data_IF_748797506347
#
_entry.id   IF_748797506347
#
_cell.length_a   1.000
_cell.length_b   1.000
_cell.length_c   1.000
_cell.angle_alpha   90.00
_cell.angle_beta   90.00
_cell.angle_gamma   90.00
#
_symmetry.space_group_name_H-M   'P 1'
#
loop_
_entity.id
_entity.type
_entity.pdbx_description
1 polymer ?
#
# COMPACT_ATOMS: atom_id res chain seq x y z
N UNK A 1 29.98 17.27 -7.38
CA UNK A 1 28.93 18.37 -7.28
C UNK A 1 28.08 19.04 -6.04
N UNK A 2 28.30 19.04 -4.98
CA UNK A 2 27.85 18.96 -3.80
C UNK A 2 26.43 19.54 -4.03
N UNK A 3 25.45 19.02 -3.25
CA UNK A 3 23.99 19.43 -3.85
C UNK A 3 23.59 21.10 -3.63
N UNK A 4 23.81 21.74 -4.05
CA UNK A 4 23.22 22.87 -3.87
C UNK A 4 21.16 22.87 -3.58
N UNK A 5 20.99 22.65 -2.83
CA UNK A 5 19.47 22.73 -2.23
C UNK A 5 19.58 22.69 -0.80
N UNK A 6 20.01 21.45 -0.31
CA UNK A 6 20.06 21.42 1.33
C UNK A 6 20.28 22.06 1.93
N UNK A 7 19.57 23.58 2.84
CA UNK A 7 20.36 23.83 4.36
C UNK A 7 20.33 22.95 5.42
N UNK A 8 21.41 23.15 6.30
CA UNK A 8 21.46 22.43 7.18
C UNK A 8 20.34 22.03 8.17
N UNK A 9 20.31 21.24 8.17
CA UNK A 9 18.82 21.11 9.60
C UNK A 9 19.27 21.54 10.88
N UNK A 10 18.90 22.35 11.41
CA UNK A 10 19.03 23.11 12.53
C UNK A 10 17.59 22.63 13.88
N UNK A 11 18.74 22.96 14.49
CA UNK A 11 17.51 22.05 15.87
C UNK A 11 16.20 23.28 16.26
N UNK A 12 15.24 22.65 16.38
CA UNK A 12 14.25 23.56 17.44
C UNK A 12 13.90 23.44 18.45
N UNK A 13 14.14 24.21 19.70
CA UNK A 13 13.98 24.15 21.06
C UNK A 13 12.54 24.02 21.66
N UNK A 14 11.32 24.59 21.04
CA UNK A 14 10.31 24.53 21.00
C UNK A 14 9.06 23.61 20.54
N UNK A 15 9.64 22.10 20.26
CA UNK A 15 9.00 21.33 20.17
C UNK A 15 7.69 20.86 20.85
N UNK A 16 6.85 20.78 20.87
CA UNK A 16 5.24 20.05 20.93
C UNK A 16 4.98 18.68 21.30
N UNK A 17 5.02 17.72 22.37
CA UNK A 17 5.31 16.55 22.09
C UNK A 17 3.85 16.04 21.16
N UNK A 18 4.10 15.28 20.01
CA UNK A 18 3.00 14.04 19.38
C UNK A 18 1.65 13.67 20.03
N UNK A 19 0.69 14.08 19.60
CA UNK A 19 -0.65 13.53 20.31
C UNK A 19 -1.40 12.79 19.65
N UNK A 20 -1.57 11.50 19.77
CA UNK A 20 -2.74 10.74 19.55
C UNK A 20 -3.78 10.10 20.35
N UNK A 21 -5.13 10.78 20.46
CA UNK A 21 -6.25 10.70 20.82
C UNK A 21 -7.14 9.25 20.07
N UNK A 22 -7.55 7.89 20.59
CA UNK A 22 -7.80 6.89 19.69
C UNK A 22 -9.16 7.20 20.73
N UNK A 23 -10.40 6.81 19.74
CA UNK A 23 -11.64 6.20 20.63
C UNK A 23 -11.69 4.82 19.58
N UNK A 24 -12.34 3.88 20.63
CA UNK A 24 -13.07 2.80 19.87
C UNK A 24 -14.04 1.98 20.44
N UNK A 25 -14.76 1.97 19.76
CA UNK A 25 -16.05 0.89 20.13
C UNK A 25 -16.19 -0.52 19.56
N UNK A 26 -16.35 -1.75 20.28
CA UNK A 26 -16.37 -2.86 19.99
C UNK A 26 -17.84 -3.72 20.56
N UNK A 27 -18.10 -4.63 19.79
CA UNK A 27 -19.51 -4.93 19.93
C UNK A 27 -18.30 -6.88 19.27
N UNK A 28 -18.81 -7.78 20.63
CA UNK A 28 -18.47 -9.11 20.01
C UNK A 28 -19.64 -9.90 20.42
N UNK A 29 -20.39 -10.62 19.52
CA UNK A 29 -21.34 -11.70 19.61
C UNK A 29 -21.14 -13.06 19.56
N UNK A 30 -21.83 -14.13 19.51
CA UNK A 30 -21.79 -15.21 19.29
C UNK A 30 -22.88 -15.55 18.57
N UNK A 31 -23.20 -16.01 17.14
CA UNK A 31 -24.26 -16.41 16.89
C UNK A 31 -24.45 -17.78 17.03
N UNK A 32 -23.56 -18.85 17.27
CA UNK A 32 -23.87 -20.57 17.00
C UNK A 32 -22.82 -20.92 18.08
N UNK A 33 -22.59 -21.74 18.84
CA UNK A 33 -21.47 -22.79 19.12
C UNK A 33 -20.36 -22.84 18.68
N UNK A 34 -20.31 -22.54 17.18
CA UNK A 34 -19.29 -22.39 16.34
C UNK A 34 -19.22 -21.26 15.53
N UNK A 35 -19.97 -20.13 15.53
CA UNK A 35 -19.86 -18.64 14.81
C UNK A 35 -19.61 -17.87 15.96
N UNK A 36 -19.10 -16.95 15.64
CA UNK A 36 -18.94 -15.29 16.42
C UNK A 36 -18.85 -14.03 15.07
N UNK A 37 -18.92 -13.02 15.60
CA UNK A 37 -19.03 -11.98 15.03
C UNK A 37 -18.58 -10.82 15.76
N UNK A 38 -16.92 -10.04 15.57
CA UNK A 38 -16.61 -9.12 15.72
C UNK A 38 -16.94 -7.95 14.66
N UNK A 39 -16.74 -6.49 16.04
CA UNK A 39 -17.34 -5.12 15.12
C UNK A 39 -16.80 -4.45 15.91
N UNK A 40 -15.72 -3.40 15.34
CA UNK A 40 -15.04 -2.31 15.73
C UNK A 40 -15.29 -1.08 14.76
N UNK A 41 -15.78 0.01 15.63
CA UNK A 41 -15.82 1.12 15.00
C UNK A 41 -14.94 2.43 15.97
N UNK A 42 -13.41 2.56 15.27
CA UNK A 42 -12.41 3.16 15.68
C UNK A 42 -12.31 5.00 14.76
N UNK A 43 -11.57 5.57 16.07
CA UNK A 43 -11.62 7.29 15.30
C UNK A 43 -10.22 7.24 15.95
N UNK A 44 -9.24 7.63 15.12
CA UNK A 44 -8.16 8.31 15.90
C UNK A 44 -7.70 9.46 15.40
N UNK A 45 -7.49 10.66 16.08
CA UNK A 45 -6.84 11.88 15.70
C UNK A 45 -5.30 12.36 15.94
N UNK A 46 -4.42 12.40 15.37
CA UNK A 46 -3.20 12.65 15.22
C UNK A 46 -2.55 14.17 15.03
N UNK A 47 -2.34 14.35 16.02
CA UNK A 47 -1.77 16.08 16.14
C UNK A 47 0.05 16.32 16.51
N UNK A 48 -0.06 17.53 16.35
CA UNK A 48 1.21 18.36 16.26
C UNK A 48 2.51 16.91 15.92
N UNK A 49 2.20 16.33 14.27
CA UNK A 49 3.20 15.19 13.96
C UNK A 49 3.98 16.44 13.51
N UNK A 50 5.57 15.95 13.65
CA UNK A 50 6.66 16.75 13.37
C UNK A 50 7.04 16.55 11.88
N UNK A 51 7.31 17.65 11.36
CA UNK A 51 7.13 17.97 9.91
C UNK A 51 8.95 18.93 10.21
N UNK A 52 9.36 17.95 8.61
CA UNK A 52 10.68 18.78 8.14
C UNK A 52 10.27 20.80 7.61
N UNK A 53 10.23 21.54 7.88
CA UNK A 53 10.21 22.82 7.26
C UNK A 53 11.63 23.16 6.84
N UNK A 54 11.31 23.69 5.53
CA UNK A 54 12.53 24.35 4.78
C UNK A 54 12.51 25.82 5.16
N UNK A 55 12.41 26.70 5.86
CA UNK A 55 13.19 28.29 5.95
C UNK A 55 14.22 28.47 5.02
N UNK A 56 13.50 29.84 3.87
CA UNK A 56 14.39 30.21 2.67
C UNK A 56 14.67 31.69 3.93
N UNK A 57 15.98 32.67 3.61
CA UNK A 57 16.25 33.70 4.13
C UNK A 57 17.21 34.30 2.70
N UNK A 58 17.47 35.90 2.77
CA UNK A 58 18.36 36.40 1.91
C UNK A 58 19.13 37.01 2.53
N UNK A 59 20.72 36.28 2.82
CA UNK A 59 21.63 36.34 3.51
C UNK A 59 22.59 37.55 3.29
N UNK A 60 23.04 38.71 4.10
CA UNK A 60 23.53 40.02 3.39
C UNK A 60 24.88 39.92 3.11
N UNK A 61 25.58 38.51 3.09
CA UNK A 61 27.21 38.65 2.62
C UNK A 61 26.60 37.15 1.88
N UNK A 62 26.06 36.26 1.82
CA UNK A 62 25.93 34.84 0.80
C UNK A 62 24.43 34.81 -0.22
N UNK A 63 23.63 35.36 -0.11
CA UNK A 63 22.62 35.75 -1.41
C UNK A 63 21.46 34.79 -0.69
N UNK A 64 20.92 34.29 -1.13
CA UNK A 64 19.38 33.55 -0.91
C UNK A 64 19.84 32.05 -0.25
N UNK A 65 19.63 32.02 0.80
CA UNK A 65 20.01 30.85 1.59
C UNK A 65 18.95 30.02 1.93
N UNK A 66 19.17 28.62 2.52
CA UNK A 66 17.86 28.31 3.21
C UNK A 66 18.57 27.32 4.39
N UNK A 67 17.98 26.74 5.59
CA UNK A 67 17.70 26.18 6.87
C UNK A 67 17.00 24.90 6.63
N UNK A 68 16.98 24.01 7.13
CA UNK A 68 14.99 23.33 7.58
C UNK A 68 15.42 23.27 9.38
N UNK A 69 14.28 23.15 10.44
CA UNK A 69 13.96 22.92 11.25
C UNK A 69 12.52 21.86 11.38
N UNK A 70 12.75 21.24 12.57
CA UNK A 70 11.42 20.69 12.65
C UNK A 70 9.90 21.32 13.59
N UNK A 71 8.82 21.04 13.23
CA UNK A 71 7.95 21.85 13.86
C UNK A 71 6.90 20.90 13.64
N UNK A 72 6.14 21.19 14.63
CA UNK A 72 4.49 20.42 14.42
C UNK A 72 3.73 21.05 13.58
N UNK A 73 3.59 20.41 12.45
CA UNK A 73 2.74 20.97 11.74
C UNK A 73 1.44 20.31 10.93
N UNK A 74 2.10 18.53 11.20
CA UNK A 74 1.07 17.74 10.55
C UNK A 74 0.13 17.58 11.61
N UNK A 75 -0.91 16.90 11.12
CA UNK A 75 -2.33 16.52 11.23
C UNK A 75 -2.68 15.11 10.36
N UNK A 76 -3.12 14.10 11.14
CA UNK A 76 -3.84 13.31 10.61
C UNK A 76 -4.63 12.71 11.60
N UNK A 77 -5.69 12.31 10.67
CA UNK A 77 -7.29 11.22 11.09
C UNK A 77 -7.03 10.18 10.64
N UNK A 78 -7.39 9.19 11.14
CA UNK A 78 -7.95 7.33 11.01
C UNK A 78 -9.04 7.53 11.43
N UNK A 79 -10.19 7.12 10.25
CA UNK A 79 -12.01 6.98 10.88
C UNK A 79 -12.05 5.86 10.19
N UNK A 80 -12.75 4.57 10.77
CA UNK A 80 -12.65 3.32 10.64
C UNK A 80 -13.29 2.39 11.10
N UNK A 81 -13.99 1.06 10.49
CA UNK A 81 -14.51 -0.10 11.34
C UNK A 81 -13.85 -1.40 10.60
N UNK A 82 -13.62 -2.66 11.72
CA UNK A 82 -13.69 -3.40 11.28
C UNK A 82 -14.41 -4.64 11.45
N UNK A 83 -14.80 -5.54 10.75
CA UNK A 83 -16.03 -6.78 10.82
C UNK A 83 -14.82 -7.98 10.93
N UNK A 84 -15.11 -8.96 11.62
CA UNK A 84 -14.81 -9.93 11.67
C UNK A 84 -15.31 -10.86 11.97
N UNK A 85 -15.68 -12.27 11.30
CA UNK A 85 -16.60 -13.30 10.98
C UNK A 85 -15.49 -14.45 11.20
N UNK A 86 -15.63 -15.20 12.72
CA UNK A 86 -15.41 -16.41 12.76
C UNK A 86 -16.22 -17.87 12.65
N UNK A 87 -16.11 -18.42 11.54
CA UNK A 87 -16.50 -19.55 11.73
C UNK A 87 -15.67 -20.80 12.11
N UNK A 88 -15.26 -21.48 13.12
CA UNK A 88 -14.55 -22.39 13.44
C UNK A 88 -14.96 -23.84 13.43
N UNK A 89 -14.06 -24.87 12.98
CA UNK A 89 -14.06 -26.30 12.71
C UNK A 89 -15.29 -27.19 13.18
N UNK A 90 -16.34 -26.60 11.86
CA UNK A 90 -17.44 -27.54 12.21
C UNK A 90 -17.62 -29.07 11.59
N UNK A 91 -18.07 -30.09 12.70
CA UNK A 91 -17.33 -31.64 12.52
C UNK A 91 -18.51 -31.91 11.06
N UNK A 92 -19.46 -31.47 11.39
CA UNK A 92 -20.82 -31.66 10.39
C UNK A 92 -21.01 -31.06 8.93
N UNK A 93 -20.23 -29.49 8.98
CA UNK A 93 -20.05 -29.29 7.75
C UNK A 93 -18.77 -29.48 7.11
N UNK A 94 -18.27 -29.57 7.83
CA UNK A 94 -16.28 -30.19 7.65
C UNK A 94 -16.22 -28.64 7.11
N UNK A 95 -16.00 -27.55 7.51
CA UNK A 95 -15.77 -26.08 7.08
C UNK A 95 -15.35 -25.46 8.16
N UNK A 96 -14.71 -24.59 7.95
CA UNK A 96 -14.06 -23.50 8.72
C UNK A 96 -13.93 -22.36 7.84
N UNK A 97 -14.30 -21.13 8.43
CA UNK A 97 -14.24 -19.80 7.22
C UNK A 97 -13.94 -18.44 8.31
N UNK A 98 -12.72 -17.84 8.09
CA UNK A 98 -12.39 -16.65 9.13
C UNK A 98 -12.52 -15.66 7.64
N UNK A 99 -13.24 -14.63 8.13
CA UNK A 99 -13.21 -13.10 7.16
C UNK A 99 -13.55 -12.01 8.08
N UNK A 100 -12.11 -11.24 7.61
CA UNK A 100 -11.66 -9.80 8.20
C UNK A 100 -12.34 -8.85 7.04
N UNK A 101 -12.88 -8.26 7.58
CA UNK A 101 -12.98 -6.56 6.64
C UNK A 101 -12.71 -5.37 7.79
N UNK A 102 -11.56 -4.48 6.77
CA UNK A 102 -11.37 -3.21 7.41
C UNK A 102 -11.75 -2.55 6.72
N UNK A 103 -12.46 -1.21 6.86
CA UNK A 103 -12.61 0.01 6.43
C UNK A 103 -12.04 1.40 7.02
N UNK A 104 -11.57 1.60 6.17
CA UNK A 104 -10.43 2.83 7.00
C UNK A 104 -10.53 4.03 6.09
N UNK A 105 -10.35 4.82 6.35
CA UNK A 105 -10.51 6.35 5.58
C UNK A 105 -9.04 7.49 6.79
N UNK A 106 -7.86 7.14 5.98
CA UNK A 106 -6.67 7.79 6.65
C UNK A 106 -6.37 9.39 5.64
N UNK A 107 -6.74 10.19 6.52
CA UNK A 107 -6.59 11.60 5.96
C UNK A 107 -5.58 12.34 6.36
N UNK A 108 -4.69 13.64 6.26
CA UNK A 108 -3.94 14.64 6.74
C UNK A 108 -3.40 15.36 5.85
N UNK A 109 -2.45 16.28 6.39
CA UNK A 109 -1.96 17.33 5.77
C UNK A 109 -1.31 17.16 4.40
N UNK A 110 -1.97 17.97 3.53
CA UNK A 110 -1.05 18.12 2.46
C UNK A 110 0.49 18.69 2.01
N UNK A 111 1.35 17.98 1.85
CA UNK A 111 2.59 18.00 1.74
C UNK A 111 3.02 18.55 0.35
N UNK A 112 2.69 18.79 -0.19
CA UNK A 112 2.51 19.86 -1.57
C UNK A 112 2.31 21.46 -1.82
N UNK A 113 2.08 21.27 -0.76
CA UNK A 113 1.69 22.85 -1.13
C UNK A 113 2.91 24.01 -1.01
N UNK A 114 3.21 23.74 -2.32
CA UNK A 114 4.17 24.68 -2.98
C UNK A 114 4.08 26.09 -2.68
N UNK A 115 3.19 26.71 -2.22
CA UNK A 115 2.44 28.27 -1.60
C UNK A 115 3.49 28.42 -0.51
N UNK A 116 4.28 27.96 -0.38
CA UNK A 116 5.06 28.00 1.25
C UNK A 116 6.03 29.47 0.97
N UNK A 117 6.66 29.84 -0.44
CA UNK A 117 7.55 30.71 -0.44
C UNK A 117 6.69 32.15 -0.44
N UNK A 118 6.12 32.58 -1.14
CA UNK A 118 5.16 33.75 -0.84
C UNK A 118 4.61 33.80 0.12
N UNK A 119 3.86 32.63 0.72
CA UNK A 119 3.32 33.06 2.06
C UNK A 119 4.00 33.48 3.25
N UNK A 120 5.02 32.98 3.89
CA UNK A 120 6.34 33.30 4.73
C UNK A 120 6.74 34.42 4.10
N UNK A 121 6.55 35.36 3.03
CA UNK A 121 7.34 36.74 2.72
C UNK A 121 5.99 37.55 3.01
N UNK A 122 5.02 37.37 2.63
CA UNK A 122 3.46 38.11 3.08
C UNK A 122 3.27 38.04 4.48
N UNK A 123 3.16 37.14 5.01
CA UNK A 123 2.85 36.74 6.46
C UNK A 123 1.00 36.40 6.57
N UNK A 124 0.66 35.66 5.07
CA UNK A 124 -0.62 34.89 4.76
C UNK A 124 -0.33 33.61 5.42
N UNK A 125 -1.64 32.85 5.34
CA UNK A 125 -1.43 31.41 6.29
C UNK A 125 -2.13 30.88 5.12
N UNK A 126 -0.93 29.49 5.65
CA UNK A 126 -1.40 28.43 4.24
C UNK A 126 -2.38 27.46 3.97
N UNK A 127 -2.84 27.53 2.73
CA UNK A 127 -4.10 26.79 2.22
C UNK A 127 -3.79 25.36 3.17
N UNK A 128 -4.17 24.41 4.45
CA UNK A 128 -4.01 23.57 4.48
C UNK A 128 -5.35 22.82 3.82
N UNK A 129 -5.05 22.19 3.12
CA UNK A 129 -5.54 21.05 1.92
C UNK A 129 -5.82 19.77 2.94
N UNK A 130 -6.59 18.89 3.23
CA UNK A 130 -6.91 17.44 3.49
C UNK A 130 -6.86 16.53 2.60
N UNK A 131 -5.89 16.10 2.65
CA UNK A 131 -5.57 14.89 2.00
C UNK A 131 -5.41 13.37 2.35
N UNK A 132 -5.85 12.68 1.48
CA UNK A 132 -5.46 10.52 2.20
C UNK A 132 -3.71 10.70 2.25
N UNK A 133 -3.60 10.14 2.99
CA UNK A 133 -2.01 9.50 3.62
C UNK A 133 -1.61 8.90 2.42
N UNK A 134 -0.07 8.32 1.90
CA UNK A 134 0.09 7.71 1.00
C UNK A 134 0.08 6.31 1.72
N UNK A 135 -0.41 5.98 3.08
CA UNK A 135 -0.74 4.52 3.30
C UNK A 135 -1.83 4.21 3.85
N UNK A 136 -3.01 4.82 3.27
CA UNK A 136 -4.13 4.88 3.14
C UNK A 136 -4.97 4.15 2.04
N UNK A 137 -5.11 2.88 2.57
CA UNK A 137 -5.97 1.58 1.93
C UNK A 137 -7.32 1.30 2.32
N UNK A 138 -7.99 1.75 1.39
CA UNK A 138 -9.75 1.71 1.85
C UNK A 138 -10.24 0.95 2.50
N UNK A 139 -9.97 0.17 1.62
CA UNK A 139 -10.62 -1.92 1.39
C UNK A 139 -9.84 -2.68 2.02
N UNK A 140 -9.53 -3.44 2.84
CA UNK A 140 -9.30 -4.57 3.08
C UNK A 140 -9.74 -5.79 3.48
N UNK A 141 -9.98 -6.94 2.73
CA UNK A 141 -10.56 -7.94 3.05
C UNK A 141 -9.47 -9.04 3.07
N UNK A 142 -9.72 -9.87 3.88
CA UNK A 142 -8.98 -11.02 4.22
C UNK A 142 -9.74 -11.95 4.49
N UNK A 143 -9.85 -13.61 3.83
CA UNK A 143 -10.59 -14.49 3.95
C UNK A 143 -9.94 -15.57 4.10
N UNK A 144 -10.27 -16.94 5.13
CA UNK A 144 -9.68 -17.78 5.29
C UNK A 144 -10.33 -18.95 5.24
N UNK A 145 -10.74 -19.58 4.12
CA UNK A 145 -12.01 -20.76 4.00
C UNK A 145 -11.37 -22.12 4.33
N UNK A 146 -11.44 -23.19 5.19
CA UNK A 146 -11.29 -24.27 4.58
C UNK A 146 -12.31 -25.00 4.56
N UNK A 147 -12.33 -26.38 3.56
CA UNK A 147 -13.45 -27.43 3.15
C UNK A 147 -12.77 -28.58 3.58
N UNK A 148 -13.20 -29.93 3.89
CA UNK A 148 -13.08 -31.35 4.17
C UNK A 148 -12.47 -31.43 5.63
N UNK A 149 -12.06 -32.63 6.23
CA UNK A 149 -11.66 -32.87 7.20
C UNK A 149 -10.12 -33.41 7.42
N UNK A 150 -9.52 -32.38 8.26
CA UNK A 150 -8.03 -32.03 8.36
C UNK A 150 -7.44 -33.79 8.91
N UNK A 151 -7.81 -34.38 9.32
CA UNK A 151 -7.36 -35.92 9.49
C UNK A 151 -7.15 -36.42 7.80
N UNK A 152 -7.99 -36.29 7.14
CA UNK A 152 -8.34 -37.01 5.53
C UNK A 152 -8.12 -36.28 4.40
N UNK A 153 -8.47 -35.22 4.31
CA UNK A 153 -7.97 -34.13 3.16
C UNK A 153 -8.73 -32.89 3.75
N UNK A 154 -7.93 -31.91 3.34
CA UNK A 154 -8.47 -30.56 3.49
C UNK A 154 -7.74 -29.67 1.72
N UNK A 155 -9.05 -28.98 1.62
CA UNK A 155 -8.58 -27.73 0.71
C UNK A 155 -8.79 -26.48 1.49
N UNK A 156 -7.75 -25.41 1.40
CA UNK A 156 -7.96 -23.71 1.54
C UNK A 156 -7.64 -23.15 1.47
N UNK A 157 -8.12 -22.55 1.37
CA UNK A 157 -7.69 -21.02 0.53
C UNK A 157 -7.72 -19.68 1.16
N UNK A 158 -6.96 -18.76 1.07
CA UNK A 158 -6.19 -17.91 1.90
C UNK A 158 -6.98 -16.74 0.43
N UNK A 159 -7.99 -15.76 0.87
CA UNK A 159 -7.84 -14.48 -0.26
C UNK A 159 -7.48 -13.72 0.76
N UNK A 160 -6.75 -12.61 -0.13
CA UNK A 160 -6.59 -11.28 0.05
C UNK A 160 -6.67 -10.19 -1.16
N UNK A 161 -8.26 -9.69 -1.07
CA UNK A 161 -8.63 -8.58 -1.87
C UNK A 161 -8.53 -6.62 -0.68
N UNK A 162 -7.76 -6.46 -1.49
CA UNK A 162 -7.06 -4.71 -0.80
C UNK A 162 -7.62 -3.58 -1.95
N UNK A 163 -7.84 -2.94 -2.19
CA UNK A 163 -7.40 -1.29 -2.64
C UNK A 163 -6.13 -0.93 -2.23
N UNK A 164 -5.94 -0.33 -3.94
CA UNK A 164 -4.85 0.44 -4.11
C UNK A 164 -4.56 1.53 -3.25
N UNK A 165 -3.28 1.64 -3.25
CA UNK A 165 -2.70 2.63 -2.08
C UNK A 165 -2.81 3.78 -2.75
N UNK A 166 -2.71 5.20 -2.71
CA UNK A 166 -2.79 6.30 -2.69
C UNK A 166 -1.49 6.42 -3.73
N UNK A 167 -1.65 7.59 -4.67
CA UNK A 167 -0.07 8.57 -5.56
C UNK A 167 -0.77 9.76 -5.79
N UNK A 168 0.26 10.34 -5.94
CA UNK A 168 0.56 11.72 -6.64
C UNK A 168 0.41 11.44 -8.22
N UNK A 169 -0.57 11.62 -8.66
CA UNK A 169 -0.58 11.68 -10.17
C UNK A 169 0.49 12.82 -10.92
N UNK A 170 1.23 12.46 -11.74
CA UNK A 170 2.06 13.53 -12.45
C UNK A 170 1.94 13.75 -13.88
N UNK A 171 0.52 14.28 -14.60
CA UNK A 171 -0.34 14.21 -15.65
C UNK A 171 1.04 15.33 -16.19
N UNK A 172 1.84 15.06 -17.98
CA UNK A 172 1.97 15.96 -18.11
C UNK A 172 1.63 16.84 -19.31
N UNK A 173 2.00 18.74 -19.10
CA UNK A 173 0.55 19.35 -20.48
C UNK A 173 -0.36 19.72 -19.77
N UNK A 174 -0.83 18.47 -18.60
CA UNK A 174 -2.45 19.24 -17.74
C UNK A 174 -2.45 20.79 -17.10
N UNK A 175 -1.65 21.28 -16.84
CA UNK A 175 -1.73 22.44 -16.79
C UNK A 175 -2.52 23.15 -15.66
N UNK A 176 -2.18 22.08 -14.27
CA UNK A 176 -2.42 21.92 -13.40
C UNK A 176 -1.81 21.41 -12.16
N UNK A 177 -1.89 21.55 -11.05
CA UNK A 177 -0.77 21.01 -9.94
C UNK A 177 -1.30 19.77 -9.40
N UNK A 178 -1.57 18.50 -9.75
CA UNK A 178 -2.59 17.54 -8.84
C UNK A 178 -2.36 17.84 -7.02
N UNK A 179 -3.55 17.51 -6.40
CA UNK A 179 -3.70 17.29 -5.43
C UNK A 179 -2.54 15.89 -4.69
N UNK A 180 -1.93 16.19 -3.79
CA UNK A 180 -1.31 15.15 -2.85
C UNK A 180 -2.16 14.02 -2.83
N UNK A 181 -1.90 13.01 -3.07
CA UNK A 181 -1.99 11.44 -3.33
C UNK A 181 -3.83 11.51 -3.76
N UNK A 182 -4.22 12.12 -4.80
CA UNK A 182 -5.41 12.04 -5.83
C UNK A 182 -5.57 11.02 -6.32
N UNK A 183 -4.81 10.26 -6.71
CA UNK A 183 -5.01 8.95 -7.58
C UNK A 183 -4.86 7.84 -6.69
N UNK A 184 -5.43 7.11 -7.18
CA UNK A 184 -5.57 5.45 -6.63
C UNK A 184 -4.74 4.34 -7.41
N UNK A 185 -3.88 3.47 -7.19
CA UNK A 185 -3.38 2.33 -7.84
C UNK A 185 -4.60 1.44 -8.00
N UNK A 186 -4.37 0.61 -9.09
CA UNK A 186 -5.23 -0.40 -9.10
C UNK A 186 -5.59 -1.56 -7.84
N UNK A 187 -6.56 -2.25 -7.89
CA UNK A 187 -7.00 -3.20 -6.66
C UNK A 187 -6.05 -4.34 -6.96
N UNK A 188 -5.79 -4.73 -5.67
CA UNK A 188 -4.76 -5.98 -5.35
C UNK A 188 -5.49 -6.89 -5.20
N UNK A 189 -5.95 -8.32 -5.80
CA UNK A 189 -6.26 -9.26 -5.73
C UNK A 189 -5.34 -10.68 -5.33
N UNK A 190 -4.97 -11.35 -4.60
CA UNK A 190 -4.56 -12.76 -4.21
C UNK A 190 -5.15 -13.76 -3.84
N UNK A 191 -5.36 -14.98 -4.20
CA UNK A 191 -5.94 -16.58 -3.50
C UNK A 191 -4.37 -17.26 -3.78
N UNK A 192 -4.15 -17.81 -2.14
CA UNK A 192 -3.52 -19.01 -2.34
C UNK A 192 -4.44 -19.98 -1.96
N UNK A 193 -4.28 -21.34 -2.19
CA UNK A 193 -4.59 -22.48 -2.21
C UNK A 193 -3.75 -23.33 -1.60
N UNK A 194 -4.29 -24.16 -0.62
CA UNK A 194 -3.21 -25.58 -0.03
C UNK A 194 -4.73 -26.71 0.00
N UNK A 195 -4.48 -27.87 -0.89
CA UNK A 195 -4.75 -29.11 -1.16
C UNK A 195 -3.70 -29.91 -0.01
N UNK A 196 -4.50 -30.66 0.61
CA UNK A 196 -3.66 -32.17 1.15
C UNK A 196 -5.06 -33.36 1.45
N UNK A 197 -3.96 -34.47 1.37
CA UNK A 197 -4.62 -35.69 1.49
C UNK A 197 -3.94 -36.93 2.54
N UNK A 198 -4.13 -37.19 3.01
CA UNK A 198 -3.75 -38.35 3.69
C UNK A 198 -4.09 -39.14 3.70
N UNK A 199 -3.25 -40.35 3.51
CA UNK A 199 -3.53 -41.70 3.67
C UNK A 199 -2.94 -42.85 4.55
N UNK A 200 -3.09 -43.74 5.68
CA UNK A 200 -2.59 -44.96 6.02
C UNK A 200 -2.26 -46.05 5.51
N UNK A 201 -0.89 -45.99 5.28
CA UNK A 201 -0.49 -47.10 4.64
C UNK A 201 0.47 -48.03 5.96
N UNK A 202 -0.06 -49.07 5.88
CA UNK A 202 0.52 -50.25 7.58
C UNK A 202 0.26 -49.33 8.55
N UNK A 203 1.49 -48.99 9.28
CA UNK A 203 1.55 -47.88 10.72
C UNK A 203 1.89 -46.42 10.11
N UNK A 204 2.38 -46.33 9.02
CA UNK A 204 2.85 -44.87 8.58
C UNK A 204 1.54 -43.68 8.38
N UNK A 205 1.84 -42.78 8.57
CA UNK A 205 1.08 -41.93 7.77
C UNK A 205 1.49 -41.05 6.66
N UNK A 206 1.13 -41.06 5.64
CA UNK A 206 1.26 -40.02 4.81
C UNK A 206 0.50 -39.19 4.04
N UNK A 207 1.15 -37.85 4.20
CA UNK A 207 0.46 -36.90 4.01
C UNK A 207 1.15 -35.93 2.47
N UNK A 208 0.37 -36.32 1.24
CA UNK A 208 0.50 -35.41 0.21
C UNK A 208 -0.12 -34.16 0.04
N UNK A 209 0.84 -33.01 -0.33
CA UNK A 209 -0.14 -31.50 -0.17
C UNK A 209 0.49 -31.42 -1.58
N UNK A 210 -0.37 -30.05 -2.13
CA UNK A 210 0.13 -29.09 -3.20
C UNK A 210 -0.72 -27.67 -2.67
N UNK A 211 0.08 -26.98 -2.90
CA UNK A 211 0.34 -25.27 -2.25
C UNK A 211 0.65 -24.65 -4.03
N UNK A 212 -0.50 -24.23 -4.13
CA UNK A 212 -0.57 -22.85 -5.19
C UNK A 212 -0.76 -21.91 -4.31
N UNK A 213 0.01 -20.40 -4.99
CA UNK A 213 0.36 -19.44 -4.31
C UNK A 213 -0.01 -18.57 -5.82
N UNK A 214 -1.08 -17.29 -5.99
CA UNK A 214 -1.46 -16.49 -6.81
C UNK A 214 -2.20 -17.41 -7.85
N UNK A 215 -3.30 -18.52 -7.17
CA UNK A 215 -4.02 -19.47 -7.95
C UNK A 215 -4.67 -19.05 -9.20
N UNK A 216 -5.17 -17.31 -9.32
CA UNK A 216 -5.57 -16.79 -10.04
C UNK A 216 -4.96 -16.50 -11.22
N UNK A 217 -3.34 -16.31 -10.93
CA UNK A 217 -1.99 -15.67 -11.95
C UNK A 217 -2.56 -14.27 -11.94
N UNK A 218 -3.14 -13.70 -11.44
CA UNK A 218 -3.04 -12.12 -11.28
C UNK A 218 -1.85 -11.37 -11.69
N UNK A 219 -1.24 -10.48 -12.08
CA UNK A 219 -0.66 -9.67 -12.13
C UNK A 219 -0.88 -8.19 -11.57
N UNK A 220 -0.53 -8.29 -10.25
CA UNK A 220 -1.74 -7.41 -8.93
C UNK A 220 -0.32 -6.33 -9.44
N UNK A 221 -0.76 -4.75 -9.64
CA UNK A 221 0.27 -3.77 -9.69
C UNK A 221 0.74 -3.01 -8.25
N UNK A 222 2.19 -3.74 -8.12
CA UNK A 222 2.69 -2.75 -6.77
C UNK A 222 2.92 -1.27 -6.81
N UNK A 223 3.53 -0.96 -8.02
CA UNK A 223 4.13 0.22 -8.42
C UNK A 223 3.36 0.66 -9.91
N UNK A 224 2.97 1.63 -9.94
CA UNK A 224 2.49 2.50 -10.95
C UNK A 224 3.22 3.68 -11.41
N UNK A 225 3.22 3.79 -12.60
CA UNK A 225 4.36 5.56 -13.27
C UNK A 225 2.73 6.49 -12.89
N UNK A 226 3.46 7.42 -11.98
CA UNK A 226 2.39 8.48 -11.90
C UNK A 226 1.73 9.37 -12.72
N UNK A 227 1.57 9.24 -14.31
CA UNK A 227 1.60 9.97 -15.37
C UNK A 227 0.02 9.12 -15.82
N UNK A 228 0.22 7.96 -15.40
CA UNK A 228 -0.92 6.93 -15.79
C UNK A 228 -1.72 6.79 -15.00
N UNK A 229 -1.04 5.92 -13.58
CA UNK A 229 -1.88 4.98 -12.62
C UNK A 229 -1.45 3.66 -13.12
N UNK A 230 -1.03 3.43 -14.01
CA UNK A 230 -0.68 1.90 -14.12
C UNK A 230 0.60 1.68 -14.43
N UNK A 231 0.96 0.34 -14.25
CA UNK A 231 2.22 -0.24 -14.24
C UNK A 231 2.58 -0.43 -15.74
N UNK A 232 2.01 -0.92 -16.44
CA UNK A 232 2.15 -1.63 -17.76
C UNK A 232 2.64 -0.13 -19.24
N UNK A 233 2.39 1.11 -18.64
CA UNK A 233 2.83 2.17 -19.55
C UNK A 233 2.81 3.32 -18.77
N UNK A 234 3.53 4.67 -19.81
CA UNK A 234 3.82 5.61 -19.03
C UNK A 234 3.78 6.69 -20.45
N UNK A 235 3.18 7.66 -20.11
CA UNK A 235 3.20 9.06 -21.17
C UNK A 235 4.48 10.05 -21.13
N UNK A 236 5.37 9.42 -19.82
CA UNK A 236 6.81 10.43 -19.77
C UNK A 236 6.81 9.85 -21.42
N UNK A 237 7.49 11.42 -21.63
CA UNK A 237 6.92 11.94 -23.21
C UNK A 237 8.67 10.56 -24.09
N UNK A 238 7.95 9.75 -24.38
CA UNK A 238 8.13 8.47 -25.80
C UNK A 238 9.24 9.74 -26.36
N UNK A 239 8.67 10.29 -27.02
CA UNK A 239 9.09 11.32 -28.44
C UNK A 239 10.29 12.06 -27.74
N UNK A 240 10.47 12.52 -25.91
CA UNK A 240 11.95 12.79 -26.10
C UNK A 240 13.18 12.30 -25.65
N UNK A 241 12.67 10.97 -25.20
CA UNK A 241 13.82 9.50 -24.62
C UNK A 241 13.95 8.62 -25.92
N UNK A 242 12.98 9.19 -26.55
CA UNK A 242 12.91 7.51 -27.50
C UNK A 242 13.28 9.06 -29.11
N UNK A 243 14.47 9.45 -28.68
CA UNK A 243 14.99 9.84 -30.12
C UNK A 243 15.01 9.77 -31.31
N UNK A 244 15.24 10.52 -32.37
CA UNK A 244 15.28 9.63 -33.73
C UNK A 244 16.48 8.71 -33.83
N UNK A 245 17.88 9.47 -33.13
CA UNK A 245 18.95 8.47 -32.82
C UNK A 245 19.04 6.88 -32.17
N UNK A 246 18.02 7.31 -31.11
CA UNK A 246 17.59 6.19 -29.99
C UNK A 246 17.24 5.02 -30.69
N UNK A 247 15.99 5.24 -31.56
CA UNK A 247 15.03 4.41 -32.81
C UNK A 247 16.11 3.76 -33.86
N UNK A 248 17.12 4.54 -34.58
CA UNK A 248 18.31 4.05 -35.36
C UNK A 248 18.89 2.70 -35.00
N UNK A 249 19.28 3.12 -33.70
CA UNK A 249 19.73 1.84 -33.14
C UNK A 249 19.19 0.66 -32.42
N UNK A 250 18.01 0.57 -32.88
CA UNK A 250 17.04 -0.95 -32.42
C UNK A 250 17.69 -1.91 -33.26
N UNK A 251 18.01 -3.25 -31.91
CA UNK A 251 18.33 -4.26 -32.64
C UNK A 251 19.59 -4.01 -32.75
N UNK A 252 20.41 -3.39 -32.31
CA UNK A 252 21.73 -3.28 -31.99
C UNK A 252 21.88 -4.07 -30.52
N UNK A 253 23.06 -4.87 -30.28
CA UNK A 253 23.22 -5.93 -29.02
C UNK A 253 23.40 -5.08 -27.73
N UNK A 254 21.94 -4.99 -26.73
CA UNK A 254 22.06 -4.35 -25.54
C UNK A 254 21.23 -3.04 -25.46
N UNK A 255 20.73 -3.00 -26.93
CA UNK A 255 19.46 -1.72 -27.10
C UNK A 255 18.04 -2.22 -27.38
N UNK A 256 17.65 -2.00 -26.51
CA UNK A 256 15.81 -3.04 -26.53
C UNK A 256 15.16 -1.69 -26.90
N UNK A 257 14.01 -1.67 -27.24
CA UNK A 257 12.88 -1.21 -28.12
C UNK A 257 12.43 -0.24 -26.80
N UNK A 258 11.61 1.05 -26.88
CA UNK A 258 11.30 1.86 -26.09
C UNK A 258 10.48 1.26 -24.65
N UNK A 259 9.18 0.68 -25.71
CA UNK A 259 8.50 -0.07 -24.75
C UNK A 259 9.09 -1.08 -23.89
N UNK A 260 10.14 -1.72 -24.37
CA UNK A 260 10.90 -3.11 -23.53
C UNK A 260 11.33 -2.60 -22.10
N UNK A 261 12.26 -1.31 -22.27
CA UNK A 261 12.75 -0.67 -21.74
C UNK A 261 11.65 -0.13 -20.07
N UNK A 262 10.32 -0.02 -20.39
CA UNK A 262 9.18 0.70 -19.68
C UNK A 262 8.18 -0.71 -19.22
N UNK A 263 8.53 -2.31 -19.56
CA UNK A 263 8.47 -3.65 -18.80
C UNK A 263 9.22 -3.36 -17.55
N UNK A 264 8.23 -3.48 -16.83
CA UNK A 264 9.07 -3.80 -15.28
C UNK A 264 8.86 -4.49 -15.00
N UNK A 265 8.71 -5.43 -14.49
CA UNK A 265 8.44 -6.83 -13.76
C UNK A 265 8.47 -6.63 -11.96
N UNK A 266 9.33 -5.88 -11.67
CA UNK A 266 9.09 -5.60 -10.41
C UNK A 266 7.70 -4.71 -9.84
N UNK A 267 7.41 -4.38 -10.73
CA UNK A 267 5.96 -3.43 -10.78
C UNK A 267 4.68 -4.26 -10.95
N UNK A 268 5.18 -5.79 -10.69
CA UNK A 268 4.15 -6.57 -10.25
C UNK A 268 4.43 -7.77 -9.75
N UNK A 269 3.35 -8.14 -8.59
CA UNK A 269 4.12 -9.37 -7.43
C UNK A 269 3.74 -10.20 -8.77
N UNK A 270 4.62 -11.73 -7.93
CA UNK A 270 4.85 -13.07 -8.60
C UNK A 270 3.81 -13.61 -9.24
N UNK A 271 4.37 -13.61 -10.43
CA UNK A 271 3.56 -15.69 -11.14
C UNK A 271 3.07 -16.61 -9.71
N UNK A 272 1.92 -17.03 -10.73
CA UNK A 272 1.29 -18.36 -10.00
C UNK A 272 2.92 -19.28 -9.45
N UNK A 273 2.91 -19.54 -8.42
CA UNK A 273 3.51 -20.81 -8.30
C UNK A 273 3.04 -21.85 -7.29
N UNK A 274 3.82 -22.99 -7.90
CA UNK A 274 3.08 -24.43 -7.70
C UNK A 274 4.12 -25.35 -6.85
N UNK A 275 3.92 -26.02 -5.89
CA UNK A 275 4.84 -26.50 -4.80
C UNK A 275 3.93 -28.13 -4.36
N UNK A 276 4.73 -29.28 -4.57
CA UNK A 276 4.26 -30.11 -4.16
C UNK A 276 5.13 -30.56 -3.50
N UNK A 277 4.54 -31.33 -2.44
CA UNK A 277 4.64 -32.00 -1.78
C UNK A 277 4.34 -33.55 -1.14
N UNK A 278 5.33 -34.34 -0.25
CA UNK A 278 4.95 -35.63 0.57
C UNK A 278 5.71 -35.52 2.25
N UNK A 279 5.00 -35.34 3.24
CA UNK A 279 5.32 -35.89 4.08
C UNK A 279 5.01 -37.21 5.08
N UNK A 280 5.90 -38.18 5.64
CA UNK A 280 5.76 -39.09 6.08
C UNK A 280 6.12 -38.83 7.67
N UNK A 281 4.77 -39.12 8.32
CA UNK A 281 4.91 -39.49 9.80
C UNK A 281 4.28 -40.76 10.66
N UNK A 282 5.11 -41.16 11.81
CA UNK A 282 5.44 -42.38 11.74
C UNK A 282 5.40 -42.63 13.48
#
# INVERSE_FOLDING_TARGET
IFGAGLGPTIGYADLKPEKTVLYEFGLQQQLTGVMAFEMSAFYKDIRDLLALQSIRYDSEKYGPSNYAIYMNKDYGNVKGFTFSLTKRYDRVTKTSAFIDYTYQLTEGNSVTSGSFYYNALSGEEEEKRIVPLSWDQRHILNSTVSVGDPGNWNLGLISKLSSGWPYTPNIPDANYVPLSNSGRKPWQWRIDMRLHKNFKVGKFQYIVYAKIYNLLDRRNERYVFNDTGRAGYTYVSQSTQETKGFVDHYGESGVHTWSEYQVRPQYYTAPRSINIGFSLDF
#
